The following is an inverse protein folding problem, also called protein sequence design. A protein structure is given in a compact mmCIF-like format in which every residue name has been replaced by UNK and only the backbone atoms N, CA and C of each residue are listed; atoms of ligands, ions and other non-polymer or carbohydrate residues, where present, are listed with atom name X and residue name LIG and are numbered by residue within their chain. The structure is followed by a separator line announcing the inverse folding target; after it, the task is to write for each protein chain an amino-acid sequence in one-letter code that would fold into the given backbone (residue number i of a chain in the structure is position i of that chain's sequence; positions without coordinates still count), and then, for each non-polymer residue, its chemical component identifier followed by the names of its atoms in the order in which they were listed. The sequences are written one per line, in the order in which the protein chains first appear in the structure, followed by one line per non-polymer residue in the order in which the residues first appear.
data_IF_456571547712
#
_entry.id   IF_456571547712
#
_cell.length_a   1.000
_cell.length_b   1.000
_cell.length_c   1.000
_cell.angle_alpha   90.00
_cell.angle_beta   90.00
_cell.angle_gamma   90.00
#
_symmetry.space_group_name_H-M   'P 1'
#
loop_
_entity.id
_entity.type
_entity.pdbx_description
1 polymer ?
#
# COMPACT_ATOMS: atom_id res chain seq x y z
N UNK A 1 -0.04 6.71 11.23
CA UNK A 1 -0.34 5.51 10.34
C UNK A 1 -0.87 4.47 11.38
N UNK A 2 -2.12 4.32 10.49
CA UNK A 2 -3.29 3.36 10.37
C UNK A 2 -2.96 1.98 10.35
N UNK A 3 -2.95 1.17 11.31
CA UNK A 3 -3.06 -0.39 10.92
C UNK A 3 -4.08 -0.09 10.00
N UNK A 4 -3.82 -1.25 8.67
CA UNK A 4 -4.72 -1.44 7.68
C UNK A 4 -4.98 -2.90 7.09
N UNK A 5 -6.05 -3.46 6.37
CA UNK A 5 -6.45 -4.61 6.32
C UNK A 5 -4.97 -5.19 5.20
N UNK A 6 -4.46 -4.58 4.65
CA UNK A 6 -3.02 -5.04 4.08
C UNK A 6 -1.63 -4.70 4.36
N UNK A 7 -1.60 -3.63 5.78
CA UNK A 7 -0.43 -3.75 6.21
C UNK A 7 0.54 -4.90 6.85
N UNK A 8 -0.09 -5.99 7.19
CA UNK A 8 0.84 -7.31 6.92
C UNK A 8 1.02 -7.99 5.60
N UNK A 9 0.50 -7.25 4.58
CA UNK A 9 1.35 -7.64 3.27
C UNK A 9 2.51 -7.05 2.67
N UNK A 10 2.59 -5.49 2.85
CA UNK A 10 3.54 -4.72 2.88
C UNK A 10 4.69 -4.93 4.22
N UNK A 11 5.88 -5.62 3.38
CA UNK A 11 7.11 -5.44 3.96
C UNK A 11 7.61 -3.51 4.13
N UNK A 12 7.64 -3.04 5.12
CA UNK A 12 7.85 -1.80 5.25
C UNK A 12 9.35 -1.83 5.88
N UNK A 13 10.10 -3.14 6.22
CA UNK A 13 11.55 -3.00 6.69
C UNK A 13 12.35 -2.42 5.73
N UNK A 14 12.06 -2.55 4.52
CA UNK A 14 13.41 -2.05 3.48
C UNK A 14 13.40 -0.72 3.22
N UNK A 15 11.84 -0.12 3.33
CA UNK A 15 11.50 1.11 3.33
C UNK A 15 12.48 1.96 4.02
N UNK A 16 11.86 1.37 5.74
CA UNK A 16 12.88 1.78 6.71
C UNK A 16 14.46 1.94 6.75
N UNK A 17 15.19 0.90 6.37
CA UNK A 17 16.30 0.95 6.42
C UNK A 17 17.01 1.78 5.17
N UNK A 18 16.06 2.00 4.26
CA UNK A 18 16.88 2.84 3.31
C UNK A 18 16.48 4.10 3.58
N UNK A 19 15.25 4.52 4.20
CA UNK A 19 15.34 6.11 4.17
C UNK A 19 16.23 6.11 5.84
N UNK A 20 16.74 5.36 6.59
CA UNK A 20 17.51 5.30 7.67
C UNK A 20 19.02 5.46 7.28
N UNK A 21 19.48 4.63 5.98
CA UNK A 21 20.68 5.04 5.15
C UNK A 21 20.79 6.66 4.59
N UNK A 22 19.79 7.16 4.34
CA UNK A 22 19.77 8.69 3.98
C UNK A 22 19.63 9.57 5.89
N UNK A 23 20.60 10.22 5.58
CA UNK A 23 20.51 11.36 6.31
C UNK A 23 19.74 12.58 6.61
N UNK A 24 18.50 12.05 7.19
CA UNK A 24 17.54 12.56 6.41
C UNK A 24 16.78 12.98 8.02
N UNK A 25 16.42 14.06 7.83
CA UNK A 25 15.62 14.89 9.28
C UNK A 25 14.17 14.11 9.30
N UNK A 26 14.55 14.16 10.90
CA UNK A 26 12.60 13.37 11.83
C UNK A 26 11.68 13.73 10.21
N UNK A 27 11.42 15.13 10.48
CA UNK A 27 10.75 15.56 10.03
C UNK A 27 10.36 15.43 8.35
N UNK A 28 11.07 15.20 7.97
CA UNK A 28 11.58 14.69 6.19
C UNK A 28 11.09 13.46 6.10
N UNK A 29 11.86 12.13 6.70
CA UNK A 29 10.89 11.36 6.62
C UNK A 29 9.82 11.06 7.16
N UNK A 30 9.42 11.37 8.38
CA UNK A 30 7.73 10.93 8.64
C UNK A 30 7.19 11.47 7.60
N UNK A 31 7.46 12.63 6.40
CA UNK A 31 6.39 13.12 5.22
C UNK A 31 7.16 12.51 4.45
N UNK A 32 7.89 11.86 4.21
CA UNK A 32 8.03 10.87 2.90
C UNK A 32 7.53 9.49 3.21
N UNK A 33 7.51 8.68 4.36
CA UNK A 33 6.63 7.41 4.89
C UNK A 33 5.44 7.77 4.83
N UNK A 34 4.78 9.49 5.38
CA UNK A 34 3.26 9.32 5.07
C UNK A 34 2.45 9.87 3.39
N UNK A 35 3.74 10.38 2.88
CA UNK A 35 3.36 9.90 1.10
C UNK A 35 3.74 8.86 0.14
N UNK A 36 4.51 8.03 0.57
CA UNK A 36 4.52 6.35 0.63
C UNK A 36 2.71 5.70 0.85
N UNK A 37 2.73 5.70 2.25
CA UNK A 37 1.53 5.12 2.83
C UNK A 37 0.16 5.75 1.94
N UNK A 38 0.24 7.00 1.99
CA UNK A 38 -0.73 7.74 0.62
C UNK A 38 -0.85 7.21 -0.52
N UNK A 39 0.50 7.05 -1.03
CA UNK A 39 0.50 6.00 -2.49
C UNK A 39 0.37 4.96 -2.06
N UNK A 40 0.53 3.85 -1.69
CA UNK A 40 0.39 2.52 -1.44
C UNK A 40 -1.40 2.49 -1.22
N UNK A 41 -1.95 3.14 -0.43
CA UNK A 41 -2.97 3.11 -0.17
C UNK A 41 -4.10 3.19 -1.15
N UNK A 42 -3.65 4.15 -2.28
CA UNK A 42 -4.78 4.52 -2.86
C UNK A 42 -4.22 3.39 -4.59
N UNK A 43 -3.39 3.24 -4.19
CA UNK A 43 -2.79 2.02 -5.08
C UNK A 43 -3.41 0.68 -5.10
N UNK A 44 -3.20 0.20 -3.65
CA UNK A 44 -3.79 -1.30 -3.17
C UNK A 44 -5.75 -1.37 -3.09
N UNK A 45 -6.57 0.01 -3.11
CA UNK A 45 -7.40 0.55 -3.12
C UNK A 45 -7.70 0.50 -5.03
N UNK A 46 -6.83 0.78 -5.79
CA UNK A 46 -7.76 0.75 -6.87
C UNK A 46 -7.11 -0.65 -7.83
N UNK A 47 -5.96 -1.58 -7.62
CA UNK A 47 -6.51 -2.38 -7.50
C UNK A 47 -7.43 -3.38 -7.41
N UNK A 48 -7.55 -3.39 -6.13
CA UNK A 48 -8.70 -4.02 -5.60
C UNK A 48 -10.15 -3.54 -6.73
N UNK A 49 -10.30 -2.38 -6.92
CA UNK A 49 -11.56 -1.99 -7.54
C UNK A 49 -11.56 -2.62 -9.50
N UNK A 50 -9.78 -2.64 -9.42
CA UNK A 50 -10.39 -3.16 -11.11
C UNK A 50 -10.19 -4.72 -11.06
N UNK A 51 -10.13 -5.64 -10.19
CA UNK A 51 -10.01 -6.73 -9.94
C UNK A 51 -11.58 -6.85 -9.74
N UNK A 52 -12.35 -6.39 -8.97
CA UNK A 52 -13.57 -6.38 -8.06
C UNK A 52 -14.27 -6.34 -9.00
N UNK A 53 -15.51 -7.01 -9.32
CA UNK A 53 -16.50 -6.44 -10.33
C UNK A 53 -17.16 -4.63 -9.72
N UNK A 54 -17.96 -4.10 -10.52
CA UNK A 54 -18.47 -2.83 -9.97
C UNK A 54 -20.03 -3.23 -8.88
N UNK A 55 -20.42 -4.44 -9.25
CA UNK A 55 -21.60 -4.54 -7.65
C UNK A 55 -21.07 -4.50 -6.28
N UNK A 56 -20.10 -4.86 -6.82
CA UNK A 56 -19.30 -4.67 -5.13
C UNK A 56 -18.64 -3.76 -4.39
N UNK A 57 -18.19 -2.58 -5.41
CA UNK A 57 -17.41 -1.92 -5.05
C UNK A 57 -18.22 -1.17 -4.35
N UNK A 58 -19.20 -0.92 -4.23
CA UNK A 58 -20.01 0.03 -3.33
C UNK A 58 -19.94 -0.85 -1.95
N UNK A 59 -20.06 -1.89 -1.64
CA UNK A 59 -20.05 -2.81 -0.55
C UNK A 59 -19.03 -2.98 -0.02
N UNK A 60 -17.60 -3.09 -0.66
CA UNK A 60 -16.23 -3.08 -0.68
C UNK A 60 -16.20 -1.61 0.00
N UNK A 61 -16.39 -0.47 -0.47
CA UNK A 61 -15.96 0.76 0.24
C UNK A 61 -16.84 1.07 1.56
N UNK A 62 -17.98 0.53 1.20
CA UNK A 62 -18.65 0.60 2.79
C UNK A 62 -18.02 -0.08 3.78
N UNK A 63 -17.52 -1.26 3.84
CA UNK A 63 -16.54 -2.05 4.81
C UNK A 63 -15.19 -1.17 5.25
N UNK A 64 -14.70 -0.54 3.57
CA UNK A 64 -13.30 -0.55 3.90
C UNK A 64 -13.58 1.17 5.04
N UNK A 65 -14.48 1.63 4.55
CA UNK A 65 -15.22 2.69 5.23
C UNK A 65 -15.38 2.67 6.95
N UNK A 66 -16.12 1.02 7.38
CA UNK A 66 -16.61 0.83 8.25
C UNK A 66 -15.45 0.35 9.30
N UNK A 67 -14.82 -0.15 8.52
CA UNK A 67 -14.04 -1.21 9.48
C UNK A 67 -12.40 -1.02 8.68
N UNK A 68 -11.82 0.22 8.39
CA UNK A 68 -10.60 -0.11 7.52
C UNK A 68 -9.00 -1.11 7.93
N UNK A 69 -9.29 -1.61 9.02
CA UNK A 69 -8.20 -2.70 10.11
C UNK A 69 -8.76 -4.17 9.52
N UNK A 70 -9.93 -4.32 9.30
CA UNK A 70 -10.85 -5.20 9.69
C UNK A 70 -9.79 -6.43 8.37
N UNK A 71 -9.30 -7.55 8.50
CA UNK A 71 -8.65 -8.16 7.87
C UNK A 71 -9.86 -9.23 6.42
N UNK A 72 -11.30 -9.42 7.54
CA UNK A 72 -12.62 -9.87 6.71
C UNK A 72 -12.55 -9.17 5.41
N UNK A 73 -12.00 -7.94 4.90
CA UNK A 73 -12.35 -7.21 3.75
C UNK A 73 -11.46 -7.98 2.70
N UNK A 74 -10.25 -8.51 2.93
CA UNK A 74 -9.05 -8.97 1.87
C UNK A 74 -10.06 -10.20 1.84
N UNK A 75 -10.26 -10.87 2.68
CA UNK A 75 -11.14 -12.46 2.58
C UNK A 75 -12.40 -12.09 1.39
N UNK A 76 -13.32 -11.11 1.62
CA UNK A 76 -14.02 -10.56 0.89
C UNK A 76 -13.95 -10.16 -0.32
N UNK A 77 -12.88 -9.39 -0.43
CA UNK A 77 -12.03 -9.37 -1.94
C UNK A 77 -11.87 -10.53 -2.64
N UNK A 78 -10.98 -11.38 -1.92
CA UNK A 78 -10.37 -13.18 -2.29
C UNK A 78 -11.63 -13.54 -3.19
N UNK A 79 -12.26 -13.89 -2.02
CA UNK A 79 -13.70 -15.02 -2.49
C UNK A 79 -14.56 -14.12 -3.58
N UNK A 80 -14.49 -12.60 -3.75
CA UNK A 80 -14.82 -12.65 -5.14
C UNK A 80 -14.19 -12.37 -6.66
N UNK A 81 -12.63 -12.13 -6.35
CA UNK A 81 -12.15 -12.31 -7.48
C UNK A 81 -11.29 -13.83 -7.45
N UNK A 82 -11.17 -14.12 -8.64
CA UNK A 82 -10.82 -15.10 -9.03
C UNK A 82 -8.96 -15.00 -9.10
N UNK A 83 -8.36 -14.20 -8.48
CA UNK A 83 -6.82 -13.88 -8.80
C UNK A 83 -6.40 -13.48 -7.62
N UNK A 84 -5.22 -14.01 -7.06
CA UNK A 84 -4.66 -13.54 -5.97
C UNK A 84 -3.83 -12.62 -5.63
N UNK A 85 -5.42 -11.64 -5.49
CA UNK A 85 -5.21 -10.31 -5.17
C UNK A 85 -4.23 -9.81 -3.77
N UNK A 86 -3.70 -11.11 -3.17
CA UNK A 86 -2.92 -10.67 -1.74
C UNK A 86 -1.78 -10.51 -2.17
N UNK A 87 -1.02 -11.78 -3.69
CA UNK A 87 -0.24 -11.49 -3.99
C UNK A 87 0.10 -10.43 -5.49
N UNK A 88 -0.84 -9.72 -5.83
CA UNK A 88 -0.97 -9.04 -6.75
C UNK A 88 -1.00 -7.34 -5.68
N UNK A 89 -1.01 -7.55 -4.77
CA UNK A 89 -1.00 -6.53 -3.44
C UNK A 89 0.57 -6.57 -3.19
N UNK A 90 1.06 -7.64 -3.20
CA UNK A 90 2.50 -7.70 -2.62
C UNK A 90 2.95 -7.25 -3.80
N UNK A 91 3.33 -7.73 -5.01
CA UNK A 91 4.14 -7.76 -6.09
C UNK A 91 4.19 -5.95 -6.32
N UNK A 92 2.61 -5.32 -7.00
CA UNK A 92 2.60 -3.65 -6.58
C UNK A 92 3.38 -3.36 -5.31
N UNK A 93 3.46 -3.33 -4.27
CA UNK A 93 4.13 -2.76 -3.14
C UNK A 93 4.96 -2.35 -3.21
N UNK A 94 6.18 -4.05 -3.07
CA UNK A 94 7.35 -4.37 -3.73
C UNK A 94 7.47 -3.25 -4.85
N UNK A 95 7.09 -3.17 -6.19
CA UNK A 95 7.46 -2.16 -7.49
C UNK A 95 6.70 -0.76 -6.96
N UNK A 96 6.16 -0.42 -6.10
CA UNK A 96 6.17 0.87 -5.96
C UNK A 96 7.20 1.24 -5.03
N UNK A 97 7.61 0.82 -4.01
CA UNK A 97 8.58 0.73 -3.12
C UNK A 97 9.52 0.67 -3.77
N UNK A 98 10.10 -0.22 -4.69
CA UNK A 98 11.51 -0.30 -5.64
C UNK A 98 11.66 1.41 -6.73
N UNK A 99 10.57 1.27 -7.28
CA UNK A 99 10.48 3.07 -8.03
C UNK A 99 10.68 3.78 -7.13
N UNK A 100 10.06 3.95 -5.98
CA UNK A 100 10.00 5.24 -5.04
C UNK A 100 11.53 5.08 -3.97
N UNK A 101 12.20 4.16 -3.97
CA UNK A 101 13.61 4.58 -3.61
C UNK A 101 14.39 4.21 -5.00
N UNK A 102 14.04 4.40 -6.16
CA UNK A 102 14.60 4.50 -7.03
C UNK A 102 14.73 6.21 -7.67
N UNK A 103 13.37 6.46 -7.32
CA UNK A 103 13.29 8.03 -7.24
C UNK A 103 13.89 9.16 -6.28
N UNK A 104 14.17 8.41 -5.39
CA UNK A 104 14.89 9.13 -3.86
C UNK A 104 16.25 9.14 -4.17
N UNK A 105 16.76 8.11 -4.98
CA UNK A 105 18.19 7.68 -5.11
C UNK A 105 18.30 8.93 -6.47
N UNK A 106 17.87 9.11 -6.84
CA UNK A 106 18.12 9.97 -8.48
C UNK A 106 17.73 11.02 -7.84
N UNK A 107 16.60 11.59 -7.34
CA UNK A 107 16.60 12.78 -6.67
C UNK A 107 17.85 13.65 -5.80
N UNK A 108 18.27 12.97 -5.17
CA UNK A 108 19.30 13.03 -4.32
C UNK A 108 20.95 13.31 -5.14
N UNK A 109 20.81 12.55 -6.31
CA UNK A 109 21.86 12.39 -6.74
C UNK A 109 22.66 13.07 -7.85
N UNK A 110 21.54 14.53 -7.68
CA UNK A 110 21.68 15.77 -8.50
C UNK A 110 21.89 17.06 -7.41
#
# INVERSE_FOLDING_TARGET
MSKIFYDHLVIREDITAVLDSYDLDPVEREELVGLIDSHLHHHILNIILNHLPKSHHADFISRVIAAPHDTQILEFVRSKVSVDIEEEIKSHAAKIKTDLLSEIHKSRRK
#
